data_IF_258145525480
#
_entry.id   IF_258145525480
#
_cell.length_a   1.000
_cell.length_b   1.000
_cell.length_c   1.000
_cell.angle_alpha   90.00
_cell.angle_beta   90.00
_cell.angle_gamma   90.00
#
_symmetry.space_group_name_H-M   'P 1'
#
loop_
_entity.id
_entity.type
_entity.pdbx_description
1 polymer ?
#
# COMPACT_ATOMS: atom_id res chain seq x y z
N UNK A 1 -5.94 -21.73 -19.08
CA UNK A 1 -4.02 -21.63 -18.90
C UNK A 1 -3.62 -21.21 -17.19
N UNK A 2 -3.64 -22.37 -16.32
CA UNK A 2 -3.76 -21.91 -15.14
C UNK A 2 -2.62 -20.97 -15.27
N UNK A 3 -2.34 -20.14 -15.10
CA UNK A 3 -0.86 -19.22 -14.64
C UNK A 3 -0.35 -19.81 -13.30
N UNK A 4 0.83 -20.12 -13.57
CA UNK A 4 1.91 -20.97 -11.92
C UNK A 4 1.95 -19.96 -11.37
N UNK A 5 1.44 -20.11 -9.71
CA UNK A 5 1.25 -18.97 -8.98
C UNK A 5 3.16 -18.41 -9.09
N UNK A 6 3.24 -17.19 -8.67
CA UNK A 6 4.06 -16.86 -8.68
C UNK A 6 5.32 -16.64 -7.53
N UNK A 7 6.18 -17.12 -7.84
CA UNK A 7 7.20 -16.60 -6.21
C UNK A 7 7.23 -15.75 -5.08
N UNK A 8 7.60 -15.94 -4.35
CA UNK A 8 7.78 -14.91 -3.20
C UNK A 8 8.19 -13.79 -3.36
N UNK A 9 9.57 -13.43 -4.37
CA UNK A 9 10.08 -12.63 -5.04
C UNK A 9 9.01 -11.65 -5.90
N UNK A 10 8.75 -12.13 -6.50
CA UNK A 10 7.42 -12.14 -7.73
C UNK A 10 5.83 -11.31 -7.20
N UNK A 11 5.89 -12.60 -6.39
CA UNK A 11 4.35 -12.05 -5.25
C UNK A 11 4.99 -10.91 -4.42
N UNK A 12 6.29 -10.13 -3.87
CA UNK A 12 5.98 -8.77 -3.75
C UNK A 12 6.34 -7.78 -4.53
N UNK A 13 7.07 -7.96 -5.55
CA UNK A 13 7.18 -7.17 -6.59
C UNK A 13 5.85 -6.55 -7.51
N UNK A 14 4.78 -7.37 -7.48
CA UNK A 14 3.34 -7.34 -7.73
C UNK A 14 2.39 -6.88 -6.69
N UNK A 15 2.83 -7.10 -5.93
CA UNK A 15 1.93 -6.65 -4.76
C UNK A 15 2.36 -4.75 -4.50
N UNK A 16 3.71 -4.60 -5.30
CA UNK A 16 4.45 -3.14 -4.55
C UNK A 16 3.73 -2.30 -6.08
N UNK A 17 3.82 -2.88 -6.72
CA UNK A 17 3.19 -2.55 -8.57
C UNK A 17 1.66 -2.28 -8.03
N UNK A 18 1.08 -3.49 -7.82
CA UNK A 18 -0.27 -3.09 -7.34
C UNK A 18 -0.69 -2.06 -6.58
N UNK A 19 -0.04 -1.77 -5.44
CA UNK A 19 -0.16 -0.79 -4.15
C UNK A 19 0.17 0.59 -5.09
N UNK A 20 1.48 0.85 -5.89
CA UNK A 20 1.20 1.92 -6.47
C UNK A 20 0.62 2.12 -7.64
N UNK A 21 -0.32 1.57 -7.93
CA UNK A 21 -1.31 1.40 -9.21
C UNK A 21 -3.03 2.16 -8.33
N UNK A 22 -2.99 1.08 -7.60
CA UNK A 22 -4.35 1.79 -6.69
C UNK A 22 -4.17 2.64 -5.29
N UNK A 23 -3.26 2.86 -5.25
CA UNK A 23 -2.94 3.83 -4.06
C UNK A 23 -2.69 5.41 -4.79
N UNK A 24 -3.31 6.47 -4.19
CA UNK A 24 -2.99 7.69 -4.56
C UNK A 24 -1.75 8.55 -4.13
N UNK A 25 -0.46 7.64 -3.77
CA UNK A 25 0.63 7.99 -3.13
C UNK A 25 1.15 8.80 -3.17
N UNK A 26 1.60 9.14 -4.65
CA UNK A 26 2.09 10.56 -4.99
C UNK A 26 0.91 12.09 -5.51
N UNK A 27 0.13 11.62 -5.34
CA UNK A 27 -0.93 12.84 -5.99
C UNK A 27 -0.86 13.56 -4.81
N UNK A 28 -1.01 15.06 -4.92
CA UNK A 28 -0.76 16.15 -4.24
C UNK A 28 -2.20 16.25 -3.50
N UNK A 29 -2.95 15.95 -3.90
CA UNK A 29 -4.88 16.04 -3.81
C UNK A 29 -4.82 15.08 -2.46
N UNK A 30 -4.10 14.28 -2.20
CA UNK A 30 -4.39 13.15 -1.20
C UNK A 30 -3.78 14.05 0.53
N UNK A 31 -3.24 15.19 0.28
CA UNK A 31 -2.63 15.50 1.50
C UNK A 31 -3.59 16.65 1.75
N UNK A 32 -4.95 16.92 1.58
CA UNK A 32 -5.52 17.86 2.46
C UNK A 32 -6.57 17.33 3.36
N UNK A 33 -5.84 17.88 4.64
CA UNK A 33 -6.44 17.66 6.19
C UNK A 33 -8.18 18.67 5.69
N UNK A 34 -9.16 17.13 6.07
CA UNK A 34 -10.57 18.38 6.16
C UNK A 34 -10.83 19.31 7.16
N UNK A 35 -11.30 20.43 6.89
CA UNK A 35 -11.70 21.45 7.82
C UNK A 35 -11.74 20.99 9.16
N UNK A 36 -11.35 21.15 9.98
CA UNK A 36 -10.95 20.60 11.76
C UNK A 36 -10.69 19.49 12.18
N UNK A 37 -10.15 18.94 11.53
CA UNK A 37 -9.31 17.81 11.51
C UNK A 37 -10.14 16.12 11.66
N UNK A 38 -11.55 16.57 11.11
CA UNK A 38 -12.44 15.73 11.28
C UNK A 38 -12.07 14.39 10.25
N UNK A 39 -10.79 14.00 10.00
CA UNK A 39 -10.84 12.21 9.42
C UNK A 39 -10.49 11.81 9.84
N UNK A 40 -11.63 10.98 9.79
CA UNK A 40 -11.53 9.10 10.42
C UNK A 40 -10.58 8.39 10.03
N UNK A 41 -9.14 8.82 10.94
CA UNK A 41 -7.64 8.45 10.46
C UNK A 41 -7.22 9.11 9.33
N UNK A 42 -6.81 10.36 9.59
CA UNK A 42 -6.07 11.28 8.34
C UNK A 42 -5.11 10.38 7.34
N UNK A 43 -5.78 10.54 6.25
CA UNK A 43 -5.07 10.08 4.62
C UNK A 43 -3.76 10.15 4.68
N UNK A 44 -3.15 11.66 4.78
CA UNK A 44 -1.54 11.90 4.70
C UNK A 44 -1.45 10.51 5.74
N UNK A 45 -1.50 10.73 6.77
CA UNK A 45 -0.81 9.36 7.72
C UNK A 45 -0.98 7.85 7.26
N UNK A 46 -1.87 7.57 6.68
CA UNK A 46 -2.31 6.40 6.20
C UNK A 46 -1.70 5.83 4.67
N UNK A 47 -1.15 7.19 3.87
CA UNK A 47 -0.18 7.36 2.65
C UNK A 47 1.39 7.37 3.33
N UNK A 48 1.50 8.06 4.09
CA UNK A 48 2.70 7.92 5.17
C UNK A 48 3.53 6.54 5.58
N UNK A 49 2.14 5.74 5.97
CA UNK A 49 3.02 4.51 6.46
C UNK A 49 2.68 3.78 5.34
N UNK A 50 2.04 3.72 3.91
CA UNK A 50 2.23 3.08 3.00
C UNK A 50 3.97 2.68 2.38
N UNK A 51 4.09 4.30 2.16
CA UNK A 51 4.95 4.59 1.65
C UNK A 51 6.51 3.99 2.13
N UNK A 52 6.57 4.25 3.54
CA UNK A 52 7.22 3.71 4.79
C UNK A 52 7.34 1.82 4.09
N UNK A 53 6.44 1.20 4.20
CA UNK A 53 6.30 -0.36 4.38
C UNK A 53 6.86 -0.38 2.49
N UNK A 54 6.26 0.13 1.82
CA UNK A 54 6.52 0.19 0.36
C UNK A 54 8.46 0.63 0.47
N UNK A 55 8.75 1.75 0.51
CA UNK A 55 10.10 1.82 0.83
C UNK A 55 11.26 0.77 1.32
N UNK A 56 10.94 0.14 2.24
CA UNK A 56 11.47 -1.00 3.40
C UNK A 56 11.26 -2.18 2.28
N UNK A 57 9.98 -2.56 1.55
CA UNK A 57 10.69 -3.95 1.28
C UNK A 57 10.98 -3.54 -0.55
N UNK A 58 10.96 -2.60 -1.11
CA UNK A 58 11.80 -1.95 -2.20
C UNK A 58 13.58 -2.42 -1.86
N UNK A 59 13.41 -1.56 -0.93
CA UNK A 59 14.93 -1.90 -0.21
C UNK A 59 15.10 -3.37 -0.26
N UNK A 60 14.42 -3.97 0.66
CA UNK A 60 15.02 -5.81 0.73
C UNK A 60 14.85 -6.05 -0.30
N UNK A 61 14.36 -6.20 -1.39
CA UNK A 61 13.88 -7.01 -2.81
C UNK A 61 15.08 -6.30 -3.21
N UNK A 62 15.86 -4.97 -3.31
CA UNK A 62 17.13 -4.47 -3.55
C UNK A 62 18.51 -5.21 -3.54
N UNK A 63 18.22 -5.82 -2.38
CA UNK A 63 19.73 -6.58 -1.80
C UNK A 63 19.09 -8.00 -1.92
N UNK A 64 18.56 -8.36 -2.20
CA UNK A 64 17.80 -10.16 -2.24
C UNK A 64 17.65 -10.77 -1.15
N UNK A 65 16.60 -10.14 -0.60
CA UNK A 65 16.17 -10.50 0.56
C UNK A 65 14.68 -11.05 -0.02
N UNK A 66 14.54 -12.47 0.44
CA UNK A 66 13.07 -13.01 0.07
C UNK A 66 12.16 -13.21 0.63
N UNK A 67 11.08 -12.02 0.77
CA UNK A 67 9.95 -12.31 1.86
C UNK A 67 9.56 -13.47 2.42
N UNK A 68 8.68 -13.81 3.32
CA UNK A 68 8.16 -14.65 3.61
C UNK A 68 6.69 -14.83 3.07
N UNK A 69 6.02 -15.76 3.48
CA UNK A 69 4.23 -15.51 2.80
C UNK A 69 2.95 -14.80 3.91
N UNK A 70 3.64 -14.89 5.25
CA UNK A 70 3.57 -13.70 6.24
C UNK A 70 3.64 -12.62 6.01
N UNK A 71 4.61 -12.39 5.36
CA UNK A 71 5.19 -10.93 5.03
C UNK A 71 4.44 -9.86 3.85
N UNK A 72 4.38 -10.71 2.79
CA UNK A 72 3.53 -10.37 1.91
C UNK A 72 2.11 -10.30 2.26
N UNK A 73 1.41 -11.17 3.29
CA UNK A 73 0.14 -11.44 3.61
C UNK A 73 0.23 -10.27 4.73
N UNK A 74 1.08 -9.66 5.49
CA UNK A 74 1.11 -8.70 6.26
C UNK A 74 1.00 -7.27 5.46
N UNK A 75 1.37 -7.05 4.49
CA UNK A 75 2.12 -6.15 3.72
C UNK A 75 0.59 -5.67 2.90
N UNK A 76 -0.05 -6.53 1.96
CA UNK A 76 -1.21 -6.29 1.62
C UNK A 76 -2.81 -6.27 2.41
N UNK A 77 -2.59 -6.91 3.76
CA UNK A 77 -3.39 -6.31 4.60
C UNK A 77 -3.04 -5.02 5.21
N UNK A 78 -2.49 -4.41 5.07
CA UNK A 78 -2.10 -3.19 5.57
C UNK A 78 -2.33 -2.50 4.54
N UNK A 79 -2.17 -2.58 3.22
CA UNK A 79 -2.52 -1.85 1.93
C UNK A 79 -3.85 -1.76 2.04
N UNK A 80 -4.68 -2.95 2.03
CA UNK A 80 -6.31 -2.95 1.94
C UNK A 80 -6.88 -2.15 3.08
N UNK A 81 -6.35 -2.13 4.39
CA UNK A 81 -6.96 -1.62 5.28
C UNK A 81 -6.92 0.29 5.21
N UNK A 82 -5.41 0.53 4.59
CA UNK A 82 -5.26 1.96 3.81
C UNK A 82 -6.38 2.37 3.08
N UNK A 83 -6.63 1.43 2.23
CA UNK A 83 -7.40 1.59 1.14
C UNK A 83 -9.04 2.19 1.88
N UNK A 84 -8.98 1.11 2.78
CA UNK A 84 -10.71 1.38 3.52
C UNK A 84 -10.64 2.23 4.21
N UNK A 85 -9.58 2.95 4.36
CA UNK A 85 -9.45 4.15 5.29
C UNK A 85 -9.68 5.37 4.20
N UNK A 86 -9.23 5.42 3.07
CA UNK A 86 -9.22 6.14 1.79
C UNK A 86 -10.66 6.23 1.46
N UNK A 87 -11.30 4.99 1.36
CA UNK A 87 -12.56 5.26 0.78
C UNK A 87 -13.42 6.13 1.79
N UNK A 88 -13.69 6.17 2.90
CA UNK A 88 -14.41 6.57 3.95
C UNK A 88 -14.13 8.15 4.27
N UNK A 89 -12.77 8.22 3.76
CA UNK A 89 -12.39 9.88 3.52
C UNK A 89 -12.95 10.67 2.05
N UNK A 90 -13.54 9.31 1.03
CA UNK A 90 -14.22 9.53 -0.19
C UNK A 90 -12.98 9.89 -1.27
N UNK A 91 -11.59 9.72 -0.77
CA UNK A 91 -11.05 9.91 -2.19
C UNK A 91 -10.45 9.10 -2.72
N UNK A 92 -10.88 7.70 -2.29
CA UNK A 92 -11.19 6.40 -3.66
C UNK A 92 -12.40 5.86 -3.82
N UNK A 93 -12.55 5.36 -4.78
CA UNK A 93 -13.76 5.00 -5.16
C UNK A 93 -13.75 2.98 -4.28
N UNK A 94 -14.85 3.09 -3.86
CA UNK A 94 -15.28 1.65 -3.22
C UNK A 94 -14.52 0.57 -3.85
#
# INVERSE_FOLDING_TARGET
>A
MNAKKPDRVTAMYQLIAQVKDELPLYEPDTFFCGPNNSCVGCPKKLMELVDTELCYWEHQLSIGTIPHFDEISRFAKLCKNVRRGLVRNNLVSP
#
